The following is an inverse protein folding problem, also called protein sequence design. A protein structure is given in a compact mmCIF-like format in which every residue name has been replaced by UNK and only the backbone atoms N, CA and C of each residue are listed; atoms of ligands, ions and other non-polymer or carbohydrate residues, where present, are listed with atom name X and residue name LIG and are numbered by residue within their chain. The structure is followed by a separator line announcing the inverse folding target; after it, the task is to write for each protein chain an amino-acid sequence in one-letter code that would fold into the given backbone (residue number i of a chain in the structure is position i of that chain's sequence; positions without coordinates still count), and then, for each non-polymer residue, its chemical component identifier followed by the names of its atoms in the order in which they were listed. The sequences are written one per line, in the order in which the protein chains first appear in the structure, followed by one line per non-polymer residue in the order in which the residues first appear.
data_IF_582468699387
#
_entry.id   IF_582468699387
#
_cell.length_a   1.000
_cell.length_b   1.000
_cell.length_c   1.000
_cell.angle_alpha   90.00
_cell.angle_beta   90.00
_cell.angle_gamma   90.00
#
_symmetry.space_group_name_H-M   'P 1'
#
loop_
_entity.id
_entity.type
_entity.pdbx_description
1 polymer ?
#
# COMPACT_ATOMS: atom_id res chain seq x y z
N UNK A 1 62.11 -23.76 17.28
CA UNK A 1 61.61 -22.55 17.90
C UNK A 1 60.60 -21.58 16.98
N UNK A 2 59.19 -21.42 17.09
CA UNK A 2 58.63 -22.20 18.04
C UNK A 2 56.82 -21.53 17.52
N UNK A 3 55.99 -21.85 17.26
CA UNK A 3 55.23 -22.34 18.08
C UNK A 3 53.86 -21.02 17.53
N UNK A 4 52.47 -21.48 16.76
CA UNK A 4 51.30 -21.87 17.26
C UNK A 4 50.78 -20.74 17.76
N UNK A 5 49.27 -20.04 17.64
CA UNK A 5 48.15 -20.95 17.27
C UNK A 5 47.14 -20.32 17.11
N UNK A 6 46.19 -20.28 16.87
CA UNK A 6 44.37 -20.05 17.06
C UNK A 6 44.21 -18.94 17.76
N UNK A 7 43.65 -17.81 17.52
CA UNK A 7 42.47 -17.10 18.06
C UNK A 7 41.62 -16.06 16.80
N UNK A 8 40.60 -16.70 15.97
CA UNK A 8 39.33 -17.35 16.32
C UNK A 8 38.81 -16.90 17.70
N UNK A 9 38.39 -15.57 17.62
CA UNK A 9 36.69 -15.36 18.39
C UNK A 9 36.43 -14.39 17.23
N UNK A 10 35.53 -14.54 16.56
CA UNK A 10 33.60 -14.37 17.06
C UNK A 10 33.38 -13.03 17.43
N UNK A 11 33.34 -12.00 16.48
CA UNK A 11 31.76 -11.12 16.81
C UNK A 11 30.45 -11.58 16.00
N UNK A 12 30.41 -13.10 16.90
CA UNK A 12 29.10 -13.15 17.00
C UNK A 12 28.06 -11.88 17.27
N UNK A 13 26.92 -11.25 16.55
CA UNK A 13 26.43 -10.74 17.24
C UNK A 13 26.29 -9.05 17.45
N UNK A 14 25.76 -8.54 15.76
CA UNK A 14 23.93 -8.29 15.83
C UNK A 14 23.42 -8.79 14.02
N UNK A 15 23.50 -9.72 13.57
CA UNK A 15 23.16 -9.86 12.02
C UNK A 15 21.63 -11.04 12.89
N UNK A 16 20.92 -9.96 13.34
CA UNK A 16 19.28 -10.10 13.18
C UNK A 16 19.27 -10.07 11.50
N UNK A 17 19.64 -10.86 10.87
CA UNK A 17 19.16 -11.24 9.59
C UNK A 17 17.70 -10.06 9.17
N UNK A 18 17.77 -8.83 9.10
CA UNK A 18 16.75 -8.21 9.11
C UNK A 18 16.20 -8.97 7.91
N UNK A 19 14.95 -9.50 8.17
CA UNK A 19 13.99 -10.41 7.32
C UNK A 19 13.37 -9.12 6.09
N UNK A 20 14.10 -9.01 4.54
CA UNK A 20 13.79 -7.97 4.40
C UNK A 20 12.48 -6.91 3.84
N UNK A 21 11.49 -5.90 5.04
CA UNK A 21 10.54 -5.95 4.72
C UNK A 21 10.49 -5.37 3.63
N UNK A 22 9.74 -5.60 3.18
CA UNK A 22 9.34 -4.83 1.53
C UNK A 22 7.76 -3.71 1.94
N UNK A 23 7.57 -2.87 1.96
CA UNK A 23 6.47 -1.98 2.60
C UNK A 23 6.05 -1.34 1.26
N UNK A 24 4.66 -0.92 0.57
CA UNK A 24 4.05 -0.89 -0.69
C UNK A 24 2.62 0.19 0.06
N UNK A 25 3.03 1.51 -0.70
CA UNK A 25 2.57 2.67 0.26
C UNK A 25 1.83 3.72 -0.83
N UNK A 26 0.62 4.10 -0.81
CA UNK A 26 0.04 4.82 -1.68
C UNK A 26 0.86 6.41 -1.70
N UNK A 27 0.82 6.56 -2.89
CA UNK A 27 1.76 7.66 -3.46
C UNK A 27 1.41 8.69 -2.85
N UNK A 28 2.04 9.88 -2.39
CA UNK A 28 1.79 10.99 -1.57
C UNK A 28 1.04 12.24 -2.38
N UNK A 29 1.42 12.34 -4.20
CA UNK A 29 0.55 12.66 -4.80
C UNK A 29 -0.94 12.22 -5.05
N UNK A 30 -1.36 11.41 -4.16
CA UNK A 30 -2.90 11.07 -4.34
C UNK A 30 -3.49 11.88 -3.53
N UNK A 31 -2.99 11.67 -1.99
CA UNK A 31 -3.87 12.39 -0.64
C UNK A 31 -3.60 14.36 -1.15
N UNK A 32 -2.17 14.66 -1.60
CA UNK A 32 -2.28 15.96 -2.19
C UNK A 32 -3.17 16.57 -2.98
N UNK A 33 -3.73 15.92 -4.31
CA UNK A 33 -4.23 15.97 -5.30
C UNK A 33 -5.82 16.20 -4.31
N UNK A 34 -6.41 15.33 -3.58
CA UNK A 34 -7.21 15.28 -3.15
C UNK A 34 -7.96 16.22 -2.52
N UNK A 35 -6.46 16.64 -1.35
CA UNK A 35 -6.30 17.80 -1.06
C UNK A 35 -6.99 19.46 -1.29
N UNK A 36 -5.90 19.71 -2.67
CA UNK A 36 -5.87 20.73 -3.57
C UNK A 36 -7.64 20.69 -4.01
N UNK A 37 -8.05 19.71 -4.45
CA UNK A 37 -9.50 19.63 -5.07
C UNK A 37 -10.02 20.31 -4.35
N UNK A 38 -10.33 19.75 -2.93
CA UNK A 38 -11.33 19.82 -1.47
C UNK A 38 -11.22 21.43 -1.36
N UNK A 39 -9.87 21.99 -1.36
CA UNK A 39 -9.66 23.46 -1.00
C UNK A 39 -10.37 24.43 -2.04
N UNK A 40 -9.99 24.01 -3.32
CA UNK A 40 -10.44 24.30 -4.67
C UNK A 40 -12.04 24.84 -4.55
N UNK A 41 -13.02 23.68 -4.01
CA UNK A 41 -14.16 23.51 -3.84
C UNK A 41 -14.43 23.78 -2.65
N UNK A 42 -14.02 24.82 -1.23
CA UNK A 42 -14.25 25.28 -0.55
C UNK A 42 -14.15 26.89 -1.12
N UNK A 43 -12.66 27.38 -1.42
CA UNK A 43 -13.18 28.18 -2.37
C UNK A 43 -14.06 28.50 -3.22
N UNK A 44 -14.25 27.79 -4.01
CA UNK A 44 -15.74 27.95 -5.09
C UNK A 44 -17.16 28.60 -4.28
N UNK A 45 -17.49 27.93 -3.59
CA UNK A 45 -18.04 27.59 -2.68
C UNK A 45 -18.15 29.25 -1.69
N UNK A 46 -17.37 29.37 -0.87
CA UNK A 46 -17.31 30.52 -0.96
C UNK A 46 -17.21 31.75 -1.17
N UNK A 47 -16.69 31.56 -2.65
CA UNK A 47 -16.50 32.88 -3.99
C UNK A 47 -17.96 32.95 -4.60
N UNK A 48 -18.62 31.89 -4.59
CA UNK A 48 -19.51 31.71 -5.96
C UNK A 48 -20.71 31.18 -5.90
N UNK A 49 -20.75 30.49 -4.89
CA UNK A 49 -22.19 30.02 -4.34
C UNK A 49 -23.10 31.17 -3.82
N UNK A 50 -24.49 31.11 -4.66
CA UNK A 50 -24.93 31.88 -4.23
C UNK A 50 -26.59 31.40 -3.73
N UNK A 51 -26.69 30.56 -3.78
CA UNK A 51 -27.69 29.17 -3.08
C UNK A 51 -27.79 28.27 -1.98
N UNK A 52 -28.20 28.49 -1.11
CA UNK A 52 -27.96 27.10 0.41
C UNK A 52 -27.42 25.97 -0.27
N UNK A 53 -28.35 25.54 -1.08
CA UNK A 53 -28.26 23.91 -1.86
C UNK A 53 -27.03 23.75 -2.00
N UNK A 54 -26.30 24.46 -3.22
CA UNK A 54 -25.29 24.44 -3.81
C UNK A 54 -24.22 24.79 -2.85
N UNK A 55 -24.12 25.36 -1.89
CA UNK A 55 -23.32 25.92 -1.13
C UNK A 55 -23.09 24.19 -0.17
N UNK A 56 -24.07 23.79 0.72
CA UNK A 56 -24.33 22.59 1.10
C UNK A 56 -23.52 21.67 0.45
N UNK A 57 -23.78 21.31 -0.68
CA UNK A 57 -23.54 20.26 -1.06
C UNK A 57 -21.65 20.41 -1.48
N UNK A 58 -21.74 21.50 -2.27
CA UNK A 58 -20.01 21.43 -2.36
C UNK A 58 -19.25 21.63 -1.28
N UNK A 59 -19.50 21.78 -0.10
CA UNK A 59 -19.13 21.74 1.41
C UNK A 59 -19.01 19.94 1.54
N UNK A 60 -20.07 19.30 1.30
CA UNK A 60 -19.87 17.61 1.53
C UNK A 60 -19.25 17.06 0.58
N UNK A 61 -18.67 17.24 -0.89
CA UNK A 61 -18.02 16.60 -1.55
C UNK A 61 -16.65 17.02 -0.94
N UNK A 62 -16.12 18.59 -0.47
CA UNK A 62 -15.01 19.07 -0.42
C UNK A 62 -14.68 17.76 1.05
N UNK A 63 -15.68 17.90 2.17
CA UNK A 63 -15.30 17.25 3.16
C UNK A 63 -15.42 15.44 2.88
N UNK A 64 -16.24 15.19 2.23
CA UNK A 64 -15.69 13.59 1.52
C UNK A 64 -14.12 13.60 1.13
N UNK A 65 -14.06 14.43 -0.11
CA UNK A 65 -12.49 14.24 -0.24
C UNK A 65 -11.61 14.49 0.40
N UNK A 66 -11.76 15.59 1.49
CA UNK A 66 -11.09 15.60 2.77
C UNK A 66 -10.77 14.74 3.53
N UNK A 67 -11.65 13.72 3.93
CA UNK A 67 -11.97 12.67 4.81
C UNK A 67 -11.07 11.49 3.98
N UNK A 68 -11.11 11.43 3.28
CA UNK A 68 -10.71 10.18 2.18
C UNK A 68 -9.01 10.51 1.90
N UNK A 69 -8.57 11.93 1.55
CA UNK A 69 -7.41 12.25 1.30
C UNK A 69 -6.50 12.06 2.84
N UNK A 70 -7.61 12.17 3.98
CA UNK A 70 -6.71 12.14 5.86
C UNK A 70 -6.36 10.74 5.71
N UNK A 71 -7.75 9.46 5.44
CA UNK A 71 -7.95 8.44 5.62
C UNK A 71 -6.43 7.86 4.66
N UNK A 72 -6.11 8.13 3.45
CA UNK A 72 -5.45 7.52 2.51
C UNK A 72 -3.63 8.08 3.28
N UNK A 73 -3.57 9.52 3.91
CA UNK A 73 -2.55 9.91 4.90
C UNK A 73 -2.04 9.26 6.26
N UNK A 74 -3.16 8.62 7.08
CA UNK A 74 -2.85 7.84 8.38
C UNK A 74 -2.70 6.62 8.07
N UNK A 75 -3.24 6.01 6.65
CA UNK A 75 -2.98 4.28 6.31
C UNK A 75 -2.33 4.51 5.12
N UNK A 76 -1.18 4.41 5.08
CA UNK A 76 0.00 4.76 3.84
C UNK A 76 0.39 3.36 3.83
N UNK A 77 0.57 2.44 4.56
CA UNK A 77 1.02 1.01 3.97
C UNK A 77 -0.17 -0.02 4.02
N UNK A 78 -0.40 -0.07 2.42
CA UNK A 78 -1.53 -1.05 2.18
C UNK A 78 -0.98 -2.18 2.24
N UNK A 79 0.09 -2.54 1.66
CA UNK A 79 0.61 -3.87 1.77
C UNK A 79 2.41 -3.81 1.89
N UNK A 80 2.69 -5.29 3.04
CA UNK A 80 4.07 -5.44 3.47
C UNK A 80 3.86 -7.02 3.21
N UNK A 81 5.34 -6.91 3.00
CA UNK A 81 5.89 -8.20 2.63
C UNK A 81 7.10 -8.60 3.15
N UNK A 82 7.69 -9.82 4.05
CA UNK A 82 8.45 -10.30 4.35
C UNK A 82 8.74 -11.86 4.21
N UNK A 83 9.93 -11.77 4.98
CA UNK A 83 10.29 -13.92 5.17
C UNK A 83 9.14 -14.59 5.68
N UNK A 84 8.50 -14.18 6.12
CA UNK A 84 7.53 -15.24 6.86
C UNK A 84 6.19 -15.11 5.91
N UNK A 85 5.42 -14.33 5.66
CA UNK A 85 4.39 -13.88 5.07
C UNK A 85 4.55 -12.44 4.37
N UNK A 86 2.65 -12.18 3.98
CA UNK A 86 2.19 -10.88 3.71
C UNK A 86 1.51 -10.26 4.54
N UNK A 87 1.18 -8.73 4.87
CA UNK A 87 0.52 -8.47 5.70
C UNK A 87 0.12 -7.12 4.78
N UNK A 88 -1.67 -7.54 4.89
CA UNK A 88 -2.59 -6.33 4.29
C UNK A 88 -3.58 -6.23 5.12
N UNK A 89 -3.56 -4.82 5.01
CA UNK A 89 -4.40 -4.02 5.15
C UNK A 89 -6.23 -4.44 4.87
N UNK A 90 -6.96 -5.32 5.96
CA UNK A 90 -8.48 -5.08 5.94
C UNK A 90 -9.23 -4.17 6.55
N UNK A 91 -10.31 -3.96 6.00
CA UNK A 91 -11.34 -2.41 6.19
C UNK A 91 -10.20 -1.22 6.05
N UNK A 92 -10.64 -0.19 7.55
CA UNK A 92 -10.44 0.97 7.56
C UNK A 92 -9.19 1.19 8.31
N UNK A 93 -9.04 0.12 9.34
CA UNK A 93 -7.86 -0.03 10.03
C UNK A 93 -6.83 -1.32 10.44
N UNK A 94 -7.82 -2.10 9.91
CA UNK A 94 -7.05 -3.73 10.12
C UNK A 94 -6.21 -4.01 9.92
N UNK A 95 -4.97 -4.39 10.11
CA UNK A 95 -3.99 -5.13 9.77
C UNK A 95 -4.20 -6.91 9.65
N UNK A 96 -4.13 -7.80 8.88
CA UNK A 96 -3.96 -9.35 8.70
C UNK A 96 -3.13 -9.49 8.21
N UNK A 97 -1.89 -10.02 8.73
CA UNK A 97 -0.68 -11.33 8.12
C UNK A 97 -1.00 -12.65 7.79
N UNK A 98 -0.60 -12.88 6.78
CA UNK A 98 -0.71 -14.09 6.38
C UNK A 98 0.36 -14.93 5.89
N UNK A 99 0.78 -15.96 6.26
CA UNK A 99 1.81 -16.55 6.19
C UNK A 99 1.64 -17.28 4.80
N UNK A 100 3.19 -17.18 4.00
CA UNK A 100 2.90 -17.59 3.04
C UNK A 100 2.16 -18.99 2.40
N UNK A 101 2.25 -20.28 3.27
CA UNK A 101 1.50 -21.29 3.20
C UNK A 101 0.04 -21.05 3.03
N UNK A 102 -0.62 -20.18 3.38
CA UNK A 102 -1.87 -19.79 3.27
C UNK A 102 -2.45 -19.12 1.68
N UNK A 103 -1.36 -18.69 1.33
CA UNK A 103 -2.02 -17.47 -0.23
C UNK A 103 -1.66 -18.79 -0.82
N UNK A 104 -3.15 -19.33 -1.53
CA UNK A 104 -3.20 -19.95 -2.88
C UNK A 104 -2.58 -19.46 -3.48
N UNK A 105 -2.27 -17.97 -4.35
CA UNK A 105 -2.20 -17.48 -5.25
C UNK A 105 -1.67 -16.10 -5.78
N UNK A 106 -1.55 -15.92 -6.47
CA UNK A 106 -0.73 -14.25 -6.83
C UNK A 106 -1.07 -14.07 -7.74
N UNK A 107 -1.89 -12.92 -8.54
CA UNK A 107 -1.97 -12.87 -10.28
C UNK A 107 -2.34 -11.07 -9.91
N UNK A 108 -1.98 -10.68 -11.68
CA UNK A 108 -2.13 -9.20 -11.87
C UNK A 108 -3.24 -9.59 -13.38
N UNK A 109 -4.31 -9.08 -12.39
CA UNK A 109 -5.56 -8.47 -13.78
C UNK A 109 -5.26 -7.38 -14.65
N UNK A 110 -5.77 -7.42 -15.72
CA UNK A 110 -5.68 -6.34 -16.60
C UNK A 110 -6.39 -6.02 -17.46
N UNK A 111 -7.48 -4.86 -17.20
CA UNK A 111 -8.70 -4.77 -17.50
C UNK A 111 -8.55 -3.52 -18.52
N UNK A 112 -8.91 -3.70 -19.96
CA UNK A 112 -9.46 -2.56 -20.76
C UNK A 112 -10.62 -2.41 -20.22
N UNK A 113 -10.67 -0.71 -20.00
CA UNK A 113 -12.06 -0.13 -20.07
C UNK A 113 -11.82 0.92 -21.05
N UNK A 114 -13.04 1.52 -21.09
CA UNK A 114 -13.58 2.66 -22.07
C UNK A 114 -12.57 3.86 -21.94
N UNK A 115 -12.39 3.73 -20.60
CA UNK A 115 -11.45 5.40 -20.22
C UNK A 115 -10.17 5.27 -19.52
N UNK A 116 -9.56 3.40 -19.87
CA UNK A 116 -8.14 3.38 -19.65
C UNK A 116 -7.90 1.76 -19.36
N UNK A 117 -6.74 1.65 -18.91
CA UNK A 117 -6.36 -0.04 -18.64
C UNK A 117 -5.77 0.50 -17.21
N UNK A 118 -7.01 -0.44 -16.03
CA UNK A 118 -6.82 -0.48 -15.35
C UNK A 118 -6.12 -2.35 -15.23
N UNK A 119 -4.79 -2.12 -13.54
CA UNK A 119 -4.20 -3.25 -13.83
C UNK A 119 -4.85 -3.30 -12.16
N UNK A 120 -4.22 -4.31 -11.59
CA UNK A 120 -4.74 -4.78 -10.35
C UNK A 120 -4.21 -5.99 -9.95
N UNK A 121 -3.40 -6.03 -8.35
CA UNK A 121 -2.92 -7.06 -8.16
C UNK A 121 -3.91 -7.90 -6.84
N UNK A 122 -3.93 -9.72 -7.30
CA UNK A 122 -5.49 -9.93 -7.10
C UNK A 122 -4.41 -10.79 -5.86
N UNK A 123 -4.86 -10.78 -4.68
CA UNK A 123 -4.13 -12.51 -3.37
C UNK A 123 -5.35 -12.82 -3.15
N UNK A 124 -5.38 -14.29 -3.32
CA UNK A 124 -6.16 -15.21 -3.09
C UNK A 124 -5.82 -15.72 -1.56
N UNK A 125 -5.89 -15.90 -0.66
CA UNK A 125 -5.73 -16.25 0.31
C UNK A 125 -7.09 -17.37 1.46
N UNK A 126 -6.86 -18.15 1.20
CA UNK A 126 -7.94 -19.28 1.93
C UNK A 126 -9.64 -18.52 1.10
N UNK A 127 -10.48 -18.22 2.23
CA UNK A 127 -11.72 -17.69 1.69
C UNK A 127 -11.99 -16.15 1.43
N UNK A 128 -10.38 -15.38 1.77
CA UNK A 128 -10.40 -14.26 1.60
C UNK A 128 -9.80 -14.04 0.34
N UNK A 129 -10.30 -12.72 -0.78
CA UNK A 129 -9.64 -12.46 -1.93
C UNK A 129 -9.54 -10.85 -2.08
N UNK A 130 -8.39 -10.47 -2.09
CA UNK A 130 -7.67 -9.24 -2.00
C UNK A 130 -7.39 -8.35 -3.11
N UNK A 131 -8.13 -6.95 -3.51
CA UNK A 131 -7.80 -6.33 -4.55
C UNK A 131 -6.93 -5.30 -4.64
N UNK A 132 -5.60 -5.21 -5.45
CA UNK A 132 -5.15 -3.94 -4.86
C UNK A 132 -4.80 -3.06 -5.98
N UNK A 133 -4.79 -1.93 -6.12
CA UNK A 133 -5.04 -0.83 -7.37
C UNK A 133 -3.36 -0.33 -7.25
N UNK A 134 -2.60 0.10 -8.42
CA UNK A 134 -1.44 0.81 -8.71
C UNK A 134 -1.70 2.06 -8.03
N UNK A 135 -2.70 2.60 -7.59
CA UNK A 135 -3.08 3.85 -6.57
C UNK A 135 -2.59 3.59 -4.63
N UNK A 136 -2.86 2.02 -4.16
CA UNK A 136 -2.48 1.72 -3.37
C UNK A 136 -1.29 1.50 -2.97
N UNK A 137 -0.71 0.51 -3.86
CA UNK A 137 0.81 0.15 -3.97
C UNK A 137 1.72 1.05 -4.26
N UNK A 138 1.62 1.98 -4.86
CA UNK A 138 2.63 3.33 -5.19
C UNK A 138 3.71 2.38 -6.61
N UNK A 139 3.12 1.13 -7.10
CA UNK A 139 4.14 1.22 -7.99
C UNK A 139 2.96 -0.08 -8.68
N UNK A 140 3.62 -0.21 -10.12
CA UNK A 140 3.04 -0.82 -10.76
C UNK A 140 2.67 -2.28 -10.11
N UNK A 141 1.27 -2.94 -10.57
CA UNK A 141 1.31 -4.44 -9.81
C UNK A 141 2.04 -5.66 -10.23
N UNK A 142 2.35 -5.37 -11.54
CA UNK A 142 3.26 -6.53 -12.62
C UNK A 142 4.84 -6.42 -11.09
N UNK A 143 5.39 -5.37 -11.29
CA UNK A 143 6.82 -5.07 -10.77
C UNK A 143 6.49 -5.97 -8.89
N UNK A 144 4.96 -5.28 -8.19
CA UNK A 144 4.54 -5.95 -6.84
C UNK A 144 4.37 -7.56 -6.99
N UNK A 145 4.52 -7.85 -7.94
CA UNK A 145 3.74 -9.09 -7.83
C UNK A 145 5.39 -9.76 -8.22
N UNK A 146 6.08 -9.39 -8.98
CA UNK A 146 7.83 -10.12 -8.99
C UNK A 146 7.95 -10.12 -7.64
N UNK A 147 8.26 -8.69 -6.81
CA UNK A 147 9.07 -8.86 -5.38
C UNK A 147 8.00 -9.58 -4.24
N UNK A 148 6.77 -10.02 -4.69
CA UNK A 148 6.10 -10.93 -3.91
C UNK A 148 6.95 -12.43 -3.98
N UNK A 149 6.75 -12.60 -5.18
CA UNK A 149 7.37 -14.19 -5.64
C UNK A 149 9.29 -14.46 -5.20
N UNK A 150 9.60 -13.07 -5.37
CA UNK A 150 11.04 -13.04 -4.70
C UNK A 150 10.99 -13.50 -2.96
N UNK A 151 9.83 -12.84 -2.22
CA UNK A 151 9.91 -12.94 -0.63
C UNK A 151 9.68 -14.78 -0.46
N UNK A 152 8.21 -14.82 -1.44
CA UNK A 152 7.33 -16.38 -1.35
C UNK A 152 8.97 -17.37 -1.50
N UNK A 153 9.69 -17.24 -2.57
CA UNK A 153 11.09 -18.05 -2.88
C UNK A 153 12.22 -18.39 -1.68
N UNK A 154 12.21 -17.18 -1.42
CA UNK A 154 13.65 -16.76 -0.54
C UNK A 154 14.57 -16.95 -0.77
N UNK A 155 14.69 -15.97 -2.54
CA UNK A 155 15.61 -15.88 -3.17
C UNK A 155 15.62 -14.33 -3.13
#
# INVERSE_FOLDING_TARGET
MGDRALSLWKTSGCFVSDEAVRRWRVPIAVPVAKFVVAGVLVVAVVTIARDLVGAVLGLLVAGGLSLSGLRDVLVPVRLEADAEGVTVLSGLSGRRRYPWAVIDRIRVDRRRRLLGRSTMLEIDVDDDLYFLTQYELGAPPAEVAEELATFRTGR
#
